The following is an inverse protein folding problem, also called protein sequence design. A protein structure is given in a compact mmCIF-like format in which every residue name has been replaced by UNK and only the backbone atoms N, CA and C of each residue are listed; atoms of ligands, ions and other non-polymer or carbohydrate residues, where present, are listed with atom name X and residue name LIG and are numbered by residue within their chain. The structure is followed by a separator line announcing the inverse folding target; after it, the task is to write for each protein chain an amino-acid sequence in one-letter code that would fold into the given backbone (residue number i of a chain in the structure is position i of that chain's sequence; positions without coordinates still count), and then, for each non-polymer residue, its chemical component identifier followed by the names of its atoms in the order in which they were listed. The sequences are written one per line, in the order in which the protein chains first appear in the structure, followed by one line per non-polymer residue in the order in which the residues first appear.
data_IF_496207922836
#
_entry.id   IF_496207922836
#
_cell.length_a   1.000
_cell.length_b   1.000
_cell.length_c   1.000
_cell.angle_alpha   90.00
_cell.angle_beta   90.00
_cell.angle_gamma   90.00
#
_symmetry.space_group_name_H-M   'P 1'
#
loop_
_entity.id
_entity.type
_entity.pdbx_description
1 polymer ?
#
# COMPACT_ATOMS: atom_id res chain seq x y z
N UNK A 1 -12.14 0.59 12.99
CA UNK A 1 -10.92 1.26 14.61
C UNK A 1 -9.81 1.55 13.91
N UNK A 2 -10.13 2.87 14.49
CA UNK A 2 -8.44 4.30 14.02
C UNK A 2 -7.88 3.59 15.09
N UNK A 3 -6.33 3.85 15.35
CA UNK A 3 -5.99 3.93 16.82
C UNK A 3 -4.51 4.22 16.14
N UNK A 4 -3.56 4.37 17.33
CA UNK A 4 -2.07 4.62 17.20
C UNK A 4 -1.26 3.13 17.54
N UNK A 5 -0.34 3.47 16.85
CA UNK A 5 0.88 2.13 17.45
C UNK A 5 1.86 2.66 18.51
N UNK A 6 0.64 2.72 20.16
CA UNK A 6 0.96 3.41 20.99
C UNK A 6 0.88 2.34 22.04
N UNK A 7 2.33 2.28 22.84
CA UNK A 7 1.99 1.10 24.03
C UNK A 7 1.34 -0.16 23.94
N UNK A 8 0.14 -0.60 24.72
CA UNK A 8 -0.94 -1.91 24.83
C UNK A 8 -1.75 -1.56 24.13
N UNK A 9 -1.90 -0.43 23.43
CA UNK A 9 -3.57 -0.55 22.99
C UNK A 9 -3.40 -1.37 21.63
N UNK A 10 -3.04 -1.44 20.29
CA UNK A 10 -2.61 -1.97 19.38
C UNK A 10 -3.52 -3.66 19.93
N UNK A 11 -2.79 -4.30 20.98
CA UNK A 11 -2.91 -5.60 20.89
C UNK A 11 -3.94 -5.50 21.94
N UNK A 12 -4.55 -4.73 23.00
CA UNK A 12 -6.09 -4.86 23.41
C UNK A 12 -7.22 -4.73 22.23
N UNK A 13 -6.81 -4.09 21.43
CA UNK A 13 -7.82 -3.69 19.78
C UNK A 13 -7.73 -4.57 19.49
N UNK A 14 -6.85 -5.10 18.93
CA UNK A 14 -6.66 -6.66 17.94
C UNK A 14 -7.49 -7.67 18.76
N UNK A 15 -7.38 -7.61 20.50
CA UNK A 15 -7.87 -8.81 20.95
C UNK A 15 -9.54 -8.57 20.65
N UNK A 16 -9.50 -7.29 21.35
CA UNK A 16 -11.31 -7.42 21.30
C UNK A 16 -11.66 -7.43 20.05
N UNK A 17 -11.17 -6.84 19.05
CA UNK A 17 -11.96 -7.54 17.49
C UNK A 17 -11.85 -9.08 17.41
N UNK A 18 -10.52 -9.67 17.62
CA UNK A 18 -10.66 -11.23 17.32
C UNK A 18 -11.79 -11.26 18.17
N UNK A 19 -12.27 -11.03 19.13
CA UNK A 19 -13.19 -11.76 20.11
C UNK A 19 -14.69 -11.25 19.97
N UNK A 20 -14.87 -10.01 19.17
CA UNK A 20 -16.16 -9.35 18.45
C UNK A 20 -16.50 -10.55 17.24
N UNK A 21 -15.22 -10.66 16.40
CA UNK A 21 -15.33 -11.30 15.35
C UNK A 21 -15.55 -12.92 15.39
N UNK A 22 -15.05 -13.37 16.40
CA UNK A 22 -15.64 -14.82 17.07
C UNK A 22 -16.46 -14.90 17.37
N UNK A 23 -17.66 -14.18 18.35
CA UNK A 23 -18.74 -14.27 18.49
C UNK A 23 -20.16 -13.59 18.06
N UNK A 24 -19.91 -12.19 16.60
CA UNK A 24 -20.53 -11.98 16.38
C UNK A 24 -20.46 -12.33 14.62
N UNK A 25 -21.52 -12.36 13.99
CA UNK A 25 -21.06 -12.06 12.07
C UNK A 25 -20.90 -10.97 12.01
N UNK A 26 -20.05 -10.68 11.71
CA UNK A 26 -18.93 -9.43 11.73
C UNK A 26 -19.32 -9.30 10.03
N UNK A 27 -19.66 -8.50 9.31
CA UNK A 27 -19.14 -8.13 8.25
C UNK A 27 -18.18 -7.56 7.49
N UNK A 28 -17.94 -6.49 8.28
CA UNK A 28 -16.85 -5.42 8.10
C UNK A 28 -15.85 -5.45 9.66
N UNK A 29 -14.73 -5.77 9.32
CA UNK A 29 -13.75 -5.35 10.75
C UNK A 29 -12.27 -4.62 9.74
N UNK A 30 -12.48 -3.59 10.50
CA UNK A 30 -11.35 -2.37 9.53
C UNK A 30 -11.05 -1.94 10.97
N UNK A 31 -8.83 -1.67 10.27
CA UNK A 31 -8.20 -1.30 10.66
C UNK A 31 -7.47 0.13 10.06
N UNK A 32 -7.52 1.06 10.83
CA UNK A 32 -6.58 2.30 10.35
C UNK A 32 -5.61 2.40 11.21
N UNK A 33 -4.33 2.43 11.03
CA UNK A 33 -3.26 2.30 11.94
C UNK A 33 -2.39 3.14 12.18
N UNK A 34 -2.36 4.21 12.88
CA UNK A 34 -1.88 5.27 12.90
C UNK A 34 -0.63 5.24 13.90
N UNK A 35 0.72 6.22 13.58
CA UNK A 35 1.72 6.84 14.04
C UNK A 35 1.60 7.97 15.02
N UNK A 36 2.62 8.08 16.19
CA UNK A 36 2.27 9.69 17.06
C UNK A 36 2.93 10.39 16.50
N UNK A 37 3.49 10.08 15.71
CA UNK A 37 4.37 11.61 14.83
C UNK A 37 3.65 11.57 13.16
N UNK A 38 3.60 12.71 12.98
CA UNK A 38 3.34 13.19 11.09
C UNK A 38 4.40 12.76 10.66
N UNK A 39 4.27 12.67 9.28
CA UNK A 39 5.53 11.87 8.10
C UNK A 39 6.81 12.84 8.46
N UNK A 40 6.53 13.76 8.44
CA UNK A 40 7.06 15.68 8.37
C UNK A 40 8.22 15.04 9.84
N UNK A 41 7.41 15.21 10.79
CA UNK A 41 8.19 14.86 12.09
C UNK A 41 8.83 13.96 12.57
N UNK A 42 9.06 12.58 11.36
CA UNK A 42 9.82 11.48 11.84
C UNK A 42 10.67 11.52 11.33
N UNK A 43 11.90 10.92 11.87
CA UNK A 43 12.85 10.38 11.22
C UNK A 43 13.02 9.07 10.95
N UNK A 44 14.02 8.50 10.47
CA UNK A 44 14.55 7.53 10.12
C UNK A 44 14.04 6.12 11.26
N UNK A 45 14.53 6.57 12.32
CA UNK A 45 14.00 5.55 13.62
C UNK A 45 12.78 5.12 13.99
N UNK A 46 12.06 6.73 13.63
CA UNK A 46 10.87 6.34 14.11
C UNK A 46 9.60 5.63 13.02
N UNK A 47 10.14 5.64 11.97
CA UNK A 47 9.42 5.12 11.32
C UNK A 47 9.86 3.33 10.96
N UNK A 48 11.41 3.08 11.50
CA UNK A 48 11.74 1.48 11.74
C UNK A 48 11.11 0.92 12.93
N UNK A 49 11.01 1.88 14.42
CA UNK A 49 10.39 1.81 15.20
C UNK A 49 9.02 1.60 15.31
N UNK A 50 8.16 1.81 13.96
CA UNK A 50 6.24 2.41 14.07
C UNK A 50 6.50 1.03 13.67
N UNK A 51 7.71 0.58 12.60
CA UNK A 51 7.50 -0.85 11.91
C UNK A 51 7.76 -1.88 12.51
N UNK A 52 8.43 -1.65 13.25
CA UNK A 52 8.66 -2.79 14.51
C UNK A 52 7.50 -3.26 15.66
N UNK A 53 6.79 -2.13 15.83
CA UNK A 53 6.18 -2.07 16.74
C UNK A 53 4.80 -2.88 16.15
N UNK A 54 4.51 -2.78 14.63
CA UNK A 54 3.18 -3.15 14.04
C UNK A 54 3.21 -4.26 13.49
N UNK A 55 4.67 -5.12 13.34
CA UNK A 55 5.15 -6.76 13.12
C UNK A 55 4.76 -7.18 14.59
N UNK A 56 5.13 -6.46 15.57
CA UNK A 56 4.64 -7.46 16.93
C UNK A 56 3.29 -7.54 17.28
N UNK A 57 2.54 -6.40 16.71
CA UNK A 57 1.26 -6.45 17.24
C UNK A 57 0.49 -7.36 16.18
N UNK A 58 0.95 -6.98 14.61
CA UNK A 58 0.65 -8.35 13.46
C UNK A 58 0.70 -9.72 14.07
N UNK A 59 1.66 -9.93 14.63
CA UNK A 59 2.09 -11.28 15.15
C UNK A 59 1.06 -12.00 16.18
N UNK A 60 0.72 -10.83 16.79
CA UNK A 60 0.17 -11.11 18.39
C UNK A 60 -1.10 -11.07 18.00
N UNK A 61 -1.84 -10.58 17.29
CA UNK A 61 -3.17 -10.52 16.87
C UNK A 61 -3.53 -10.97 15.45
N UNK A 62 -2.95 -12.16 14.98
CA UNK A 62 -3.05 -12.84 13.58
C UNK A 62 -4.61 -13.38 13.48
N UNK A 63 -5.51 -13.61 14.26
CA UNK A 63 -6.74 -13.78 14.56
C UNK A 63 -8.22 -12.60 14.48
N UNK A 64 -7.25 -11.57 14.86
CA UNK A 64 -8.00 -10.03 14.29
C UNK A 64 -7.89 -9.48 12.80
N UNK A 65 -6.37 -10.07 12.32
CA UNK A 65 -5.88 -9.84 10.56
C UNK A 65 -6.53 -10.89 9.87
N UNK A 66 -6.39 -11.97 10.31
CA UNK A 66 -7.21 -12.83 9.54
C UNK A 66 -8.72 -12.81 9.19
N UNK A 67 -9.60 -11.86 10.01
CA UNK A 67 -10.62 -11.23 9.67
C UNK A 67 -10.68 -9.94 9.06
N UNK A 68 -9.72 -9.48 8.93
CA UNK A 68 -10.10 -8.03 8.75
C UNK A 68 -10.57 -7.75 7.00
N UNK A 69 -11.27 -7.14 6.67
CA UNK A 69 -11.88 -6.51 5.19
C UNK A 69 -11.07 -5.23 5.32
N UNK A 70 -10.46 -4.32 6.12
CA UNK A 70 -9.95 -2.99 5.74
C UNK A 70 -8.58 -3.00 6.33
N UNK A 71 -8.01 -2.35 6.10
CA UNK A 71 -6.40 -2.55 6.41
C UNK A 71 -5.80 -1.08 5.60
N UNK A 72 -5.48 -0.06 6.69
CA UNK A 72 -4.53 1.24 6.02
C UNK A 72 -3.45 1.69 7.30
N UNK A 73 -2.58 1.49 6.67
CA UNK A 73 -0.84 1.11 7.59
C UNK A 73 -0.64 2.88 6.94
N UNK A 74 0.10 3.57 8.27
CA UNK A 74 1.02 5.11 7.76
C UNK A 74 2.20 4.89 8.20
N UNK A 75 3.23 5.85 7.63
CA UNK A 75 4.37 5.58 8.57
C UNK A 75 5.39 4.63 8.80
N UNK A 76 5.31 3.37 8.38
CA UNK A 76 6.11 2.60 8.64
C UNK A 76 7.61 1.96 7.74
N UNK A 77 8.37 1.22 8.24
CA UNK A 77 9.65 1.23 7.63
C UNK A 77 9.86 -0.25 8.08
N UNK A 78 9.33 -1.05 6.83
CA UNK A 78 9.37 -2.57 7.65
C UNK A 78 10.93 -3.08 6.84
N UNK A 79 11.77 -3.77 8.29
CA UNK A 79 12.55 -4.29 7.39
C UNK A 79 12.94 -5.48 6.66
N UNK A 80 12.12 -6.41 7.18
CA UNK A 80 11.85 -7.37 6.00
C UNK A 80 10.59 -7.11 4.97
N UNK A 81 11.37 -7.40 3.83
CA UNK A 81 10.63 -7.09 2.39
C UNK A 81 9.14 -8.14 2.27
N UNK A 82 9.29 -9.69 2.94
CA UNK A 82 8.30 -10.52 2.93
C UNK A 82 7.20 -10.26 3.99
N UNK A 83 7.02 -9.34 4.85
CA UNK A 83 6.40 -8.70 5.81
C UNK A 83 4.68 -8.26 5.11
N UNK A 84 5.02 -7.45 4.00
CA UNK A 84 3.88 -7.31 3.29
C UNK A 84 2.83 -7.85 2.55
N UNK A 85 3.44 -9.18 1.98
CA UNK A 85 3.35 -10.56 1.30
C UNK A 85 2.58 -11.43 2.75
N UNK A 86 2.95 -11.25 3.77
CA UNK A 86 2.91 -12.14 4.97
C UNK A 86 1.09 -11.77 6.00
N UNK A 87 0.99 -10.20 5.26
CA UNK A 87 -0.38 -9.66 5.21
C UNK A 87 -1.64 -9.97 4.30
N UNK A 88 -1.10 -10.01 3.27
CA UNK A 88 -1.78 -10.68 1.86
C UNK A 88 -2.49 -12.03 2.39
N UNK A 89 -1.14 -12.88 2.48
CA UNK A 89 -1.57 -14.33 2.78
C UNK A 89 -2.94 -14.08 4.48
N UNK A 90 -2.33 -13.65 5.21
CA UNK A 90 -2.92 -14.01 6.54
C UNK A 90 -4.60 -13.37 6.45
N UNK A 91 -4.50 -12.17 6.00
CA UNK A 91 -5.87 -10.92 5.81
C UNK A 91 -6.95 -11.70 4.43
N UNK A 92 -6.95 -13.09 4.84
CA UNK A 92 -7.86 -13.50 3.41
C UNK A 92 -9.32 -12.82 3.15
N UNK A 93 -9.77 -11.77 3.91
CA UNK A 93 -10.73 -11.15 3.92
C UNK A 93 -10.86 -9.92 3.29
N UNK A 94 -9.79 -9.41 3.15
CA UNK A 94 -9.02 -8.54 2.96
C UNK A 94 -9.90 -7.89 1.32
N UNK A 95 -10.51 -6.79 1.46
CA UNK A 95 -11.03 -5.82 0.28
C UNK A 95 -10.36 -4.53 0.32
N UNK A 96 -9.96 -4.09 1.27
CA UNK A 96 -8.82 -2.58 1.14
C UNK A 96 -7.79 -2.54 1.47
N UNK A 97 -6.46 -2.73 0.86
CA UNK A 97 -5.44 -2.34 1.76
C UNK A 97 -4.73 -0.95 0.91
N UNK A 98 -4.70 -0.57 2.34
CA UNK A 98 -3.43 1.43 1.85
C UNK A 98 -2.46 1.42 2.58
N UNK A 99 -1.38 2.03 2.28
CA UNK A 99 -0.17 2.22 2.51
C UNK A 99 -0.03 3.55 2.29
N UNK A 100 0.09 4.60 3.13
CA UNK A 100 0.46 5.48 3.10
C UNK A 100 2.25 5.97 4.05
N UNK A 101 3.42 6.33 3.09
CA UNK A 101 4.27 6.72 3.63
C UNK A 101 4.87 5.44 4.43
N UNK A 102 4.83 4.34 3.64
CA UNK A 102 5.62 2.65 3.79
C UNK A 102 6.47 2.71 3.07
N UNK A 103 7.43 2.25 3.50
CA UNK A 103 8.75 1.85 2.92
C UNK A 103 9.15 0.26 3.17
N UNK A 104 10.30 -0.50 2.54
CA UNK A 104 11.17 -1.10 3.49
C UNK A 104 12.24 -0.77 3.36
N UNK A 105 13.18 -1.91 3.69
CA UNK A 105 15.09 -1.43 3.79
C UNK A 105 15.46 -1.48 2.49
N UNK A 106 14.73 -2.57 1.69
CA UNK A 106 15.45 -2.40 0.12
C UNK A 106 14.34 -1.89 -0.71
N UNK A 107 14.76 -1.81 -1.54
CA UNK A 107 13.61 -1.52 -3.23
C UNK A 107 13.32 -2.52 -3.61
N UNK A 108 12.31 -3.26 -3.89
CA UNK A 108 11.67 -4.79 -3.40
C UNK A 108 10.50 -4.45 -4.67
N UNK A 109 10.46 -5.42 -5.12
CA UNK A 109 8.77 -5.44 -5.90
C UNK A 109 7.95 -5.84 -4.88
N UNK A 110 6.04 -5.24 -4.92
CA UNK A 110 5.46 -5.99 -4.35
C UNK A 110 4.83 -6.58 -4.98
N UNK A 111 4.80 -7.80 -4.94
CA UNK A 111 4.19 -8.77 -5.38
C UNK A 111 2.54 -9.47 -4.67
N UNK A 112 1.35 -8.40 -5.45
CA UNK A 112 0.00 -8.95 -4.75
C UNK A 112 -0.78 -9.77 -5.50
N UNK A 113 -1.19 -10.90 -4.76
CA UNK A 113 -2.06 -11.87 -5.30
C UNK A 113 -3.08 -11.93 -3.40
N UNK A 114 -4.31 -11.96 -4.23
CA UNK A 114 -5.51 -11.72 -3.40
C UNK A 114 -7.30 -11.62 -4.09
N UNK A 115 -7.09 -13.07 -3.69
CA UNK A 115 -8.84 -13.17 -4.31
C UNK A 115 -10.55 -12.06 -3.72
N UNK A 116 -9.83 -11.66 -2.42
CA UNK A 116 -11.14 -10.60 -2.46
C UNK A 116 -10.81 -8.95 -2.46
N UNK A 117 -9.18 -8.83 -2.69
CA UNK A 117 -8.82 -7.17 -2.71
C UNK A 117 -9.33 -6.49 -3.73
N UNK A 118 -10.50 -5.66 -3.50
CA UNK A 118 -11.15 -4.86 -4.45
C UNK A 118 -10.23 -3.02 -5.02
N UNK A 119 -9.49 -2.63 -4.06
CA UNK A 119 -9.45 -1.26 -3.93
C UNK A 119 -7.23 -1.54 -2.84
N UNK A 120 -6.65 -1.47 -4.22
CA UNK A 120 -5.62 -1.53 -2.86
C UNK A 120 -4.63 0.32 -3.64
N UNK A 121 -4.68 1.16 -2.14
CA UNK A 121 -3.67 2.53 -2.89
C UNK A 121 -2.22 2.17 -1.53
N UNK A 122 -1.35 2.77 -2.57
CA UNK A 122 0.03 3.04 -2.05
C UNK A 122 0.43 4.32 -2.70
N UNK A 123 0.66 5.20 -1.42
CA UNK A 123 0.31 6.59 -1.71
C UNK A 123 2.13 6.95 -1.29
N UNK A 124 2.84 7.60 -1.61
CA UNK A 124 4.56 7.96 -1.30
C UNK A 124 5.13 6.63 -0.74
N UNK A 125 5.26 5.50 -1.34
CA UNK A 125 5.92 4.55 -0.83
C UNK A 125 6.83 4.09 -1.64
N UNK A 126 8.02 3.71 -1.03
CA UNK A 126 9.46 3.39 -1.42
C UNK A 126 9.29 1.77 -2.26
N UNK A 127 8.61 1.38 -3.19
CA UNK A 127 8.51 0.23 -4.25
C UNK A 127 8.92 0.37 -5.82
N UNK A 128 10.43 -0.81 -5.59
CA UNK A 128 10.49 -0.67 -7.03
C UNK A 128 9.99 -0.67 -8.30
N UNK A 129 8.53 -1.64 -8.11
CA UNK A 129 7.82 -2.07 -8.88
C UNK A 129 6.74 -2.95 -7.63
N UNK A 130 5.38 -2.43 -8.59
CA UNK A 130 4.60 -3.25 -7.74
C UNK A 130 3.96 -3.85 -8.92
N UNK A 131 3.82 -5.39 -8.47
CA UNK A 131 3.21 -6.58 -9.34
C UNK A 131 1.89 -7.10 -9.19
N UNK A 132 1.02 -6.52 -9.69
CA UNK A 132 -0.79 -7.40 -9.67
C UNK A 132 -0.65 -8.99 -10.20
N UNK A 133 -0.11 -9.31 -9.26
CA UNK A 133 0.15 -10.72 -10.09
C UNK A 133 -1.51 -12.02 -10.16
N UNK A 134 -2.19 -11.90 -9.40
CA UNK A 134 -3.68 -12.76 -9.12
C UNK A 134 -4.59 -12.20 -8.25
N UNK A 135 -5.23 -10.62 -8.84
CA UNK A 135 -6.43 -9.95 -7.95
C UNK A 135 -7.96 -9.51 -8.98
N UNK A 136 -8.47 -10.82 -9.07
CA UNK A 136 -9.55 -10.94 -9.56
C UNK A 136 -10.20 -10.16 -9.49
N UNK A 137 -10.60 -9.06 -8.06
CA UNK A 137 -11.91 -8.83 -7.88
C UNK A 137 -11.23 -7.17 -7.74
N UNK A 138 -10.21 -6.58 -7.77
CA UNK A 138 -9.37 -5.46 -8.32
C UNK A 138 -10.21 -4.28 -8.55
N UNK A 139 -11.14 -2.96 -8.74
CA UNK A 139 -11.58 -2.41 -9.21
C UNK A 139 -10.81 -0.76 -9.49
N UNK A 140 -9.89 -0.78 -8.13
CA UNK A 140 -9.32 0.28 -7.78
C UNK A 140 -7.92 0.05 -7.86
N UNK A 141 -7.15 0.93 -8.35
CA UNK A 141 -5.99 0.87 -7.67
C UNK A 141 -5.46 2.45 -7.77
N UNK A 142 -4.65 2.95 -6.51
CA UNK A 142 -4.06 4.23 -6.41
C UNK A 142 -2.78 3.90 -6.27
N UNK A 143 -1.62 4.73 -7.59
CA UNK A 143 0.26 4.03 -7.34
C UNK A 143 0.40 5.45 -7.07
N UNK A 144 0.20 6.31 -6.32
CA UNK A 144 0.84 8.16 -6.26
C UNK A 144 2.24 8.09 -5.49
N UNK A 145 2.68 8.99 -6.33
CA UNK A 145 3.63 9.71 -5.07
C UNK A 145 4.85 8.53 -5.59
N UNK A 146 4.92 7.49 -6.62
CA UNK A 146 6.34 6.85 -6.45
C UNK A 146 7.46 7.49 -7.23
N UNK A 147 8.69 6.77 -6.69
CA UNK A 147 10.03 7.25 -6.60
C UNK A 147 10.82 6.56 -7.45
N UNK A 148 10.67 5.26 -7.96
CA UNK A 148 11.53 4.27 -8.52
C UNK A 148 11.96 4.99 -10.33
N UNK A 149 12.76 4.56 -10.89
CA UNK A 149 12.61 5.24 -12.15
C UNK A 149 13.72 4.00 -12.87
N UNK A 150 14.39 2.67 -12.78
CA UNK A 150 15.05 1.54 -12.96
C UNK A 150 14.00 1.30 -14.22
N UNK A 151 12.56 0.78 -13.85
CA UNK A 151 11.71 -0.35 -14.17
C UNK A 151 10.29 0.69 -14.05
N UNK A 152 9.45 -0.19 -15.65
CA UNK A 152 7.98 0.06 -15.09
C UNK A 152 7.50 0.32 -13.69
N UNK A 153 6.64 1.06 -13.41
CA UNK A 153 5.97 0.93 -12.08
C UNK A 153 5.19 -0.14 -11.36
N UNK A 154 4.64 -0.89 -12.97
CA UNK A 154 3.61 -1.60 -12.71
C UNK A 154 3.72 -2.94 -13.51
N UNK A 155 2.97 -3.48 -13.23
CA UNK A 155 2.86 -4.77 -14.10
C UNK A 155 1.65 -5.71 -13.56
N UNK A 156 0.71 -5.85 -14.79
CA UNK A 156 -0.38 -6.47 -14.19
C UNK A 156 -0.61 -7.46 -14.80
N UNK A 157 -1.23 -9.10 -13.96
CA UNK A 157 -1.22 -10.65 -14.38
C UNK A 157 -2.45 -10.13 -14.60
N UNK A 158 -3.52 -11.37 -13.68
CA UNK A 158 -5.09 -11.28 -13.98
C UNK A 158 -5.72 -10.55 -13.29
N UNK A 159 -6.09 -9.15 -13.69
CA UNK A 159 -6.99 -8.28 -12.92
C UNK A 159 -8.19 -7.51 -13.76
N UNK A 160 -8.84 -8.51 -14.04
CA UNK A 160 -9.89 -7.98 -15.61
C UNK A 160 -11.16 -7.51 -14.59
N UNK A 161 -11.00 -7.01 -13.75
CA UNK A 161 -12.06 -6.12 -12.98
C UNK A 161 -11.74 -4.43 -12.95
N UNK A 162 -10.02 -4.55 -13.15
CA UNK A 162 -9.42 -3.23 -12.70
C UNK A 162 -10.60 -2.00 -13.79
N UNK A 163 -11.12 -0.64 -13.22
CA UNK A 163 -11.89 -0.14 -13.39
C UNK A 163 -11.30 1.57 -13.61
N UNK A 164 -10.61 1.76 -12.28
CA UNK A 164 -9.94 2.65 -11.80
C UNK A 164 -8.60 2.92 -11.82
N UNK A 165 -7.54 3.52 -12.55
CA UNK A 165 -6.60 3.50 -12.54
C UNK A 165 -5.72 4.91 -12.15
N UNK A 166 -5.09 5.24 -10.68
CA UNK A 166 -4.77 6.68 -10.69
C UNK A 166 -3.02 6.43 -10.17
N UNK A 167 -2.31 7.01 -11.39
CA UNK A 167 -0.77 7.06 -10.87
C UNK A 167 -0.30 8.39 -11.10
N UNK A 168 0.59 8.58 -10.20
CA UNK A 168 1.33 10.29 -10.52
C UNK A 168 3.14 9.81 -9.44
N UNK A 169 3.83 10.18 -10.25
CA UNK A 169 4.99 10.23 -9.50
C UNK A 169 5.94 11.75 -8.63
N UNK A 170 7.03 11.33 -8.17
CA UNK A 170 7.42 12.63 -7.47
C UNK A 170 8.18 13.37 -8.56
N UNK A 171 8.11 13.20 -9.66
CA UNK A 171 8.81 13.86 -10.99
C UNK A 171 10.27 14.63 -10.76
N UNK A 172 11.27 13.63 -10.12
CA UNK A 172 12.25 13.71 -9.93
C UNK A 172 12.74 13.71 -11.37
N UNK A 173 14.20 14.52 -11.56
CA UNK A 173 15.34 14.75 -12.86
C UNK A 173 15.65 13.66 -13.59
N UNK A 174 15.53 12.37 -12.66
CA UNK A 174 16.13 11.31 -13.15
C UNK A 174 15.32 10.29 -13.83
N UNK A 175 13.59 10.53 -13.67
CA UNK A 175 12.73 9.74 -14.25
C UNK A 175 12.75 9.34 -15.63
N UNK A 176 12.53 8.41 -16.11
CA UNK A 176 12.82 8.17 -17.67
C UNK A 176 11.10 8.02 -18.01
N UNK A 177 10.84 8.87 -19.31
CA UNK A 177 9.74 8.77 -19.79
C UNK A 177 8.71 7.26 -19.74
N UNK A 178 7.56 7.67 -18.56
CA UNK A 178 6.84 5.84 -18.50
C UNK A 178 5.87 5.79 -19.83
N UNK A 179 6.21 4.72 -20.55
CA UNK A 179 5.06 4.32 -21.35
C UNK A 179 3.83 3.51 -21.09
N UNK A 180 2.87 3.62 -20.78
CA UNK A 180 1.60 3.48 -20.11
C UNK A 180 1.54 1.98 -21.35
N UNK A 181 1.83 2.27 -22.43
CA UNK A 181 1.31 1.08 -23.53
C UNK A 181 2.31 -0.25 -22.91
N UNK A 182 3.14 -0.28 -22.07
CA UNK A 182 3.89 -1.20 -21.67
C UNK A 182 2.90 -2.24 -20.84
N UNK A 183 2.39 -1.77 -19.59
CA UNK A 183 1.75 -1.99 -18.70
C UNK A 183 0.14 -2.29 -18.81
N UNK A 184 -0.38 -1.09 -19.57
CA UNK A 184 -1.61 -0.77 -19.52
C UNK A 184 -2.48 -1.78 -21.29
N UNK A 185 -1.84 -2.38 -21.72
CA UNK A 185 -2.46 -2.66 -22.99
C UNK A 185 -3.18 -4.18 -22.74
N UNK A 186 -3.55 -5.02 -21.59
CA UNK A 186 -3.74 -5.97 -21.59
C UNK A 186 -5.65 -5.47 -20.37
N UNK A 187 -5.19 -4.65 -20.28
CA UNK A 187 -6.44 -4.21 -19.19
C UNK A 187 -7.67 -3.24 -19.50
N UNK A 188 -9.03 -3.55 -18.89
CA UNK A 188 -9.97 -2.68 -19.30
C UNK A 188 -10.23 -1.42 -18.48
N UNK A 189 -9.36 -0.91 -17.81
CA UNK A 189 -9.35 0.68 -17.22
C UNK A 189 -9.76 1.70 -17.93
N UNK A 190 -11.15 2.18 -17.20
CA UNK A 190 -12.21 3.25 -17.78
C UNK A 190 -11.72 4.69 -17.09
N UNK A 191 -11.34 4.66 -15.76
CA UNK A 191 -10.79 6.34 -15.51
C UNK A 191 -9.29 5.80 -15.14
N UNK A 192 -8.65 6.93 -15.66
CA UNK A 192 -7.20 6.84 -15.67
C UNK A 192 -6.81 8.69 -15.31
N UNK A 193 -6.44 8.62 -14.13
CA UNK A 193 -5.68 9.67 -13.74
C UNK A 193 -4.07 9.53 -13.71
N UNK A 194 -3.71 10.94 -14.23
CA UNK A 194 -2.09 11.08 -14.06
C UNK A 194 -1.86 11.88 -13.89
N UNK A 195 -1.05 12.10 -12.63
CA UNK A 195 -0.94 13.36 -11.81
C UNK A 195 1.35 12.82 -12.19
N UNK A 196 1.39 13.03 -13.07
CA UNK A 196 3.24 12.83 -13.73
C UNK A 196 3.13 14.60 -13.54
N UNK A 197 4.02 15.13 -12.98
CA UNK A 197 4.56 16.36 -12.87
C UNK A 197 5.99 16.24 -13.05
N UNK A 198 6.28 17.90 -14.33
CA UNK A 198 7.34 17.32 -14.45
C UNK A 198 7.99 18.81 -14.29
N UNK A 199 9.33 18.83 -13.54
CA UNK A 199 9.95 20.06 -13.61
C UNK A 199 10.38 20.84 -14.61
N UNK A 200 8.69 22.34 -14.80
CA UNK A 200 9.31 23.19 -15.66
C UNK A 200 10.78 23.71 -15.41
N UNK A 201 12.07 23.22 -16.25
CA UNK A 201 13.09 23.94 -16.25
C UNK A 201 12.70 25.56 -17.09
N UNK A 202 12.62 26.46 -15.97
CA UNK A 202 12.32 28.01 -16.49
C UNK A 202 13.51 28.30 -17.22
N UNK A 203 14.11 28.18 -18.27
CA UNK A 203 15.62 28.17 -19.17
C UNK A 203 15.16 28.11 -20.58
N UNK A 204 14.65 29.32 -21.46
CA UNK A 204 15.44 30.02 -22.18
C UNK A 204 14.69 29.39 -23.89
N UNK A 205 13.55 29.59 -24.08
CA UNK A 205 13.27 29.91 -25.07
C UNK A 205 13.95 30.42 -26.03
N UNK A 206 14.76 29.95 -27.10
CA UNK A 206 15.66 30.56 -27.94
C UNK A 206 15.21 30.00 -29.38
N UNK A 207 14.94 31.64 -30.16
CA UNK A 207 13.49 31.36 -31.68
C UNK A 207 14.34 30.82 -32.34
#
# INVERSE_FOLDING_TARGET
MTFYLKDDAPISVGHSVASAMATCKTEKAEFIVLTEKERLECDVYDVENYGTRFVSFFNECVNAFAGLTRLHLQNLRFAKSDFVSNILVTCKKLNYLGFLNCDTEDWITLQVEHAQLRELSIVNCRFDMVKLAWVPKLTCLAFESWVSFRKPPLSFGHVPLLEVLRLSNVALNWHKMVKLSTFLHETSVRDLRLGFKFETNCGTICM
#
